data_IF_604811500177
#
_entry.id   IF_604811500177
#
_cell.length_a   1.000
_cell.length_b   1.000
_cell.length_c   1.000
_cell.angle_alpha   90.00
_cell.angle_beta   90.00
_cell.angle_gamma   90.00
#
_symmetry.space_group_name_H-M   'P 1'
#
loop_
_entity.id
_entity.type
_entity.pdbx_description
1 polymer ?
#
# COMPACT_ATOMS: atom_id res chain seq x y z
N UNK A 1 -10.95 -18.56 30.04
CA UNK A 1 -10.14 -18.44 28.05
C UNK A 1 -9.87 -17.01 28.26
N UNK A 2 -8.50 -16.65 27.90
CA UNK A 2 -8.07 -15.44 27.38
C UNK A 2 -8.75 -15.11 26.36
N UNK A 3 -8.80 -13.88 26.30
CA UNK A 3 -9.45 -12.97 24.84
C UNK A 3 -8.71 -13.46 23.64
N UNK A 4 -7.55 -13.64 23.57
CA UNK A 4 -7.25 -14.36 22.38
C UNK A 4 -7.02 -15.30 21.70
N UNK A 5 -7.56 -16.15 22.66
CA UNK A 5 -8.27 -17.80 22.25
C UNK A 5 -9.36 -17.31 21.21
N UNK A 6 -10.23 -17.05 22.14
CA UNK A 6 -11.76 -16.67 21.50
C UNK A 6 -11.37 -16.01 19.99
N UNK A 7 -10.71 -14.81 19.59
CA UNK A 7 -10.58 -14.57 18.29
C UNK A 7 -10.09 -15.17 17.23
N UNK A 8 -8.95 -16.33 17.72
CA UNK A 8 -8.34 -17.01 16.40
C UNK A 8 -9.74 -18.80 16.79
N UNK A 9 -10.46 -18.75 17.37
CA UNK A 9 -11.39 -19.76 17.52
C UNK A 9 -12.36 -19.28 16.31
N UNK A 10 -12.88 -17.52 16.37
CA UNK A 10 -13.78 -17.69 15.62
C UNK A 10 -13.11 -17.46 14.47
N UNK A 11 -12.05 -17.29 13.89
CA UNK A 11 -11.18 -17.12 12.19
C UNK A 11 -11.34 -18.46 11.93
N UNK A 12 -11.21 -19.71 12.98
CA UNK A 12 -11.34 -20.65 12.13
C UNK A 12 -12.76 -21.14 12.09
N UNK A 13 -13.80 -21.11 13.07
CA UNK A 13 -14.96 -21.60 12.45
C UNK A 13 -15.27 -20.57 11.67
N UNK A 14 -14.79 -19.49 10.73
CA UNK A 14 -15.36 -18.89 9.98
C UNK A 14 -14.94 -19.31 8.57
N UNK A 15 -13.73 -20.08 8.54
CA UNK A 15 -12.95 -21.18 7.22
C UNK A 15 -13.82 -22.32 7.05
N UNK A 16 -14.50 -22.64 8.40
CA UNK A 16 -15.04 -23.95 8.33
C UNK A 16 -16.95 -23.59 8.03
N UNK A 17 -16.85 -23.31 7.85
CA UNK A 17 -18.69 -21.88 7.83
C UNK A 17 -18.81 -22.02 6.44
N UNK A 18 -17.53 -21.59 5.87
CA UNK A 18 -17.74 -21.10 4.30
C UNK A 18 -17.38 -22.80 3.21
N UNK A 19 -17.50 -23.98 3.66
CA UNK A 19 -17.21 -25.07 2.97
C UNK A 19 -18.49 -25.98 3.23
N UNK A 20 -19.90 -25.61 3.33
CA UNK A 20 -20.85 -26.34 3.50
C UNK A 20 -22.51 -25.56 2.65
N UNK A 21 -22.62 -26.42 1.76
CA UNK A 21 -23.96 -26.40 1.17
C UNK A 21 -23.29 -26.04 -0.78
N UNK A 22 -22.53 -26.35 -1.14
CA UNK A 22 -23.17 -26.59 -2.77
C UNK A 22 -24.45 -27.31 -3.63
N UNK A 23 -25.56 -27.20 -2.88
CA UNK A 23 -26.56 -27.52 -3.93
C UNK A 23 -25.88 -27.85 -5.93
N UNK A 24 -25.63 -28.98 -5.94
CA UNK A 24 -25.60 -29.24 -7.50
C UNK A 24 -26.34 -28.98 -8.00
N UNK A 25 -27.36 -27.88 -8.49
CA UNK A 25 -28.21 -28.19 -9.72
C UNK A 25 -27.21 -28.04 -11.01
N UNK A 26 -27.53 -29.86 -11.68
CA UNK A 26 -26.58 -29.69 -13.08
C UNK A 26 -27.77 -29.15 -14.23
N UNK A 27 -26.92 -28.51 -15.28
CA UNK A 27 -27.16 -28.07 -16.48
C UNK A 27 -27.09 -26.60 -16.85
N UNK A 28 -25.39 -26.24 -16.92
CA UNK A 28 -25.12 -25.50 -18.32
C UNK A 28 -23.78 -26.19 -18.63
N UNK A 29 -23.50 -26.97 -19.89
CA UNK A 29 -22.34 -27.12 -20.40
C UNK A 29 -21.36 -26.22 -20.31
N UNK A 30 -20.55 -25.67 -19.06
CA UNK A 30 -19.77 -24.81 -19.07
C UNK A 30 -18.83 -24.78 -19.94
N UNK A 31 -18.93 -23.88 -20.89
CA UNK A 31 -17.73 -23.80 -21.80
C UNK A 31 -16.36 -23.71 -20.84
N UNK A 32 -15.52 -24.46 -20.93
CA UNK A 32 -14.44 -24.78 -20.03
C UNK A 32 -13.47 -23.03 -19.76
N UNK A 33 -13.86 -22.27 -18.67
CA UNK A 33 -13.29 -21.14 -18.12
C UNK A 33 -12.42 -21.66 -17.76
N UNK A 34 -10.88 -21.92 -18.45
CA UNK A 34 -9.43 -21.66 -18.29
C UNK A 34 -9.12 -20.54 -17.24
N UNK A 35 -8.60 -20.36 -16.44
CA UNK A 35 -8.36 -19.24 -15.59
C UNK A 35 -7.21 -18.93 -16.03
N UNK A 36 -6.56 -17.68 -15.86
CA UNK A 36 -5.12 -17.33 -16.13
C UNK A 36 -4.81 -16.78 -15.05
N UNK A 37 -2.95 -17.03 -15.27
CA UNK A 37 -2.41 -16.57 -13.93
C UNK A 37 -1.16 -15.66 -14.52
N UNK A 38 -0.76 -14.53 -13.67
CA UNK A 38 0.31 -13.58 -13.92
C UNK A 38 0.61 -13.53 -13.07
N UNK A 39 1.84 -12.76 -13.20
CA UNK A 39 3.29 -12.06 -12.39
C UNK A 39 3.21 -10.34 -12.69
N UNK A 40 3.59 -9.56 -11.99
CA UNK A 40 3.79 -8.40 -12.15
C UNK A 40 5.03 -7.34 -11.43
N UNK A 41 6.05 -6.77 -11.51
CA UNK A 41 6.26 -5.90 -11.15
C UNK A 41 6.10 -4.41 -11.50
N UNK A 42 6.05 -3.78 -9.99
CA UNK A 42 5.86 -2.16 -10.60
C UNK A 42 6.50 -1.58 -9.40
N UNK A 43 5.72 -0.28 -9.14
CA UNK A 43 6.65 1.11 -8.42
C UNK A 43 4.95 1.64 -7.44
N UNK A 44 4.86 1.50 -6.42
CA UNK A 44 4.06 2.12 -5.25
C UNK A 44 4.98 3.69 -5.03
N UNK A 45 3.45 4.29 -4.93
CA UNK A 45 4.18 6.11 -4.89
C UNK A 45 2.20 5.77 -4.05
N UNK A 46 2.99 7.20 -2.70
CA UNK A 46 2.19 7.45 -1.53
C UNK A 46 1.46 8.58 -2.15
N UNK A 47 0.32 8.94 -1.70
CA UNK A 47 0.00 10.40 -2.03
C UNK A 47 -0.77 10.23 -0.66
N UNK A 48 -0.33 11.22 0.21
CA UNK A 48 -1.25 11.40 1.57
C UNK A 48 -0.18 12.71 2.55
N UNK A 49 -0.24 12.65 3.67
CA UNK A 49 0.09 13.70 4.74
C UNK A 49 1.38 14.01 4.40
N UNK A 50 2.31 13.01 4.83
CA UNK A 50 3.81 13.04 4.90
C UNK A 50 4.13 12.74 2.77
N UNK A 51 4.51 13.72 2.11
CA UNK A 51 4.83 14.02 0.67
C UNK A 51 3.97 15.16 0.22
N UNK A 52 3.33 15.50 0.91
CA UNK A 52 2.10 16.55 -0.01
C UNK A 52 2.70 17.90 -0.63
N UNK A 53 4.45 17.90 -0.66
CA UNK A 53 4.38 19.37 -0.76
C UNK A 53 5.69 18.99 -2.01
N UNK A 54 5.36 19.02 -3.32
CA UNK A 54 6.15 19.24 -4.79
C UNK A 54 7.21 18.36 -4.95
N UNK A 55 7.74 16.88 -3.66
CA UNK A 55 8.69 16.09 -4.28
C UNK A 55 7.88 14.69 -4.85
N UNK A 56 7.63 14.70 -5.98
CA UNK A 56 6.94 13.24 -6.42
C UNK A 56 7.86 12.74 -6.86
N UNK A 57 7.36 11.60 -6.28
CA UNK A 57 8.41 10.42 -6.76
C UNK A 57 9.74 9.92 -6.55
N UNK A 58 10.31 9.92 -5.83
CA UNK A 58 11.36 8.83 -5.31
C UNK A 58 11.36 6.89 -5.99
N UNK A 59 11.40 7.29 -7.67
CA UNK A 59 11.13 5.51 -8.06
C UNK A 59 12.62 4.99 -7.51
N UNK A 60 13.46 5.02 -6.42
CA UNK A 60 14.71 4.61 -5.33
C UNK A 60 14.10 3.46 -4.72
N UNK A 61 13.51 2.29 -4.80
CA UNK A 61 13.46 1.79 -3.86
C UNK A 61 12.12 1.04 -3.38
N UNK A 62 10.85 1.77 -4.23
CA UNK A 62 9.32 1.52 -4.06
C UNK A 62 8.85 0.76 -5.13
N UNK A 63 9.39 -0.74 -5.42
CA UNK A 63 9.24 -2.25 -5.88
C UNK A 63 8.08 -2.42 -5.30
N UNK A 64 6.90 -3.13 -6.21
CA UNK A 64 5.85 -4.12 -6.08
C UNK A 64 6.01 -5.07 -6.95
N UNK A 65 5.61 -6.00 -6.10
CA UNK A 65 5.27 -7.30 -6.92
C UNK A 65 3.90 -8.18 -6.59
N UNK A 66 3.52 -8.37 -7.61
CA UNK A 66 1.88 -8.61 -7.85
C UNK A 66 1.76 -10.17 -8.37
N UNK A 67 1.22 -10.74 -8.15
CA UNK A 67 0.88 -12.47 -8.15
C UNK A 67 -1.09 -11.74 -8.49
N UNK A 68 -1.43 -12.76 -9.37
CA UNK A 68 -2.90 -12.74 -9.72
C UNK A 68 -3.34 -13.55 -10.94
N UNK A 69 -4.92 -14.45 -10.32
CA UNK A 69 -5.43 -15.41 -10.71
C UNK A 69 -6.99 -14.46 -11.51
N UNK A 70 -6.73 -14.88 -12.68
CA UNK A 70 -8.47 -14.72 -13.05
C UNK A 70 -9.20 -15.16 -13.88
N UNK A 71 -10.52 -15.56 -13.67
CA UNK A 71 -11.17 -15.77 -14.69
C UNK A 71 -12.05 -15.40 -15.47
N UNK A 72 -12.43 -15.67 -16.83
CA UNK A 72 -13.56 -14.98 -17.56
C UNK A 72 -14.75 -15.17 -16.94
N UNK A 73 -15.40 -14.02 -16.74
CA UNK A 73 -16.94 -14.25 -16.85
C UNK A 73 -18.06 -14.16 -17.99
N UNK A 74 -17.47 -13.25 -18.82
CA UNK A 74 -17.74 -13.06 -19.70
C UNK A 74 -17.27 -13.05 -20.97
N UNK A 75 -17.16 -12.65 -22.25
CA UNK A 75 -16.44 -12.38 -23.36
C UNK A 75 -15.35 -10.74 -23.27
N UNK A 76 -16.54 -9.79 -22.16
CA UNK A 76 -15.78 -8.39 -21.34
C UNK A 76 -15.76 -8.21 -20.13
N UNK A 77 -15.89 -9.32 -19.65
CA UNK A 77 -15.73 -9.31 -18.20
C UNK A 77 -14.66 -10.43 -17.41
N UNK A 78 -14.21 -10.28 -16.67
CA UNK A 78 -13.12 -10.88 -15.94
C UNK A 78 -13.18 -11.05 -14.75
N UNK A 79 -13.13 -11.98 -13.43
CA UNK A 79 -13.14 -11.66 -11.90
C UNK A 79 -12.05 -12.10 -11.19
N UNK A 80 -11.18 -11.24 -11.07
CA UNK A 80 -9.81 -11.81 -10.50
C UNK A 80 -9.53 -11.73 -9.04
N UNK A 81 -8.54 -12.03 -8.42
CA UNK A 81 -8.44 -12.33 -7.29
C UNK A 81 -6.42 -12.18 -7.32
N UNK A 82 -5.85 -10.92 -6.57
CA UNK A 82 -4.32 -10.57 -6.47
C UNK A 82 -4.14 -10.52 -4.95
N UNK A 83 -2.73 -10.95 -5.31
CA UNK A 83 -2.41 -10.37 -4.17
C UNK A 83 -0.52 -9.53 -4.32
N UNK A 84 -0.01 -8.16 -3.49
CA UNK A 84 0.35 -7.96 -4.06
C UNK A 84 1.28 -7.41 -2.89
N UNK A 85 2.67 -7.28 -2.90
CA UNK A 85 3.89 -6.87 -1.84
C UNK A 85 4.69 -5.88 -2.59
N UNK A 86 5.08 -5.09 -1.52
CA UNK A 86 5.89 -3.80 -1.89
C UNK A 86 6.32 -2.89 -0.76
N UNK A 87 7.42 -2.24 -0.92
CA UNK A 87 7.58 -0.98 0.00
C UNK A 87 7.37 0.39 -0.68
N UNK A 88 6.32 0.95 0.19
CA UNK A 88 6.54 2.52 0.18
C UNK A 88 6.95 3.69 0.94
N UNK A 89 7.56 4.27 0.36
CA UNK A 89 8.06 5.27 1.11
C UNK A 89 7.96 7.16 0.80
N UNK A 90 7.90 8.03 1.92
CA UNK A 90 7.39 9.01 2.20
C UNK A 90 8.43 10.16 2.57
N UNK A 91 9.00 10.98 2.30
CA UNK A 91 9.51 11.63 2.89
C UNK A 91 9.64 13.46 2.91
N UNK A 92 9.04 14.10 3.57
CA UNK A 92 9.13 15.41 3.76
C UNK A 92 9.89 16.59 4.73
N UNK A 93 10.77 17.54 4.24
CA UNK A 93 11.83 18.65 4.73
C UNK A 93 11.06 19.77 4.32
N UNK A 94 10.66 20.38 5.69
CA UNK A 94 10.34 21.76 5.49
C UNK A 94 10.59 22.16 6.83
N UNK A 95 10.67 24.04 6.97
CA UNK A 95 11.29 24.17 7.73
C UNK A 95 11.20 24.20 9.20
N UNK A 96 9.57 23.84 9.17
CA UNK A 96 9.21 23.97 10.52
C UNK A 96 8.50 21.90 10.64
N UNK A 97 8.40 21.54 9.72
CA UNK A 97 8.21 19.66 9.29
C UNK A 97 9.59 18.84 9.19
N UNK A 98 9.97 18.02 9.48
CA UNK A 98 10.47 16.99 9.09
C UNK A 98 9.92 15.27 9.26
N UNK A 99 9.47 14.93 8.47
CA UNK A 99 8.73 13.67 8.78
C UNK A 99 9.12 12.48 7.58
N UNK A 100 9.18 11.60 7.94
CA UNK A 100 9.43 10.27 7.00
C UNK A 100 8.82 9.22 7.39
N UNK A 101 8.94 8.42 6.62
CA UNK A 101 8.21 6.80 7.23
C UNK A 101 8.58 5.98 5.78
N UNK A 102 8.64 4.40 6.10
CA UNK A 102 8.80 3.76 5.22
C UNK A 102 7.91 3.03 5.60
N UNK A 103 6.96 1.57 4.38
CA UNK A 103 6.25 0.90 4.99
C UNK A 103 6.42 -0.07 4.00
N UNK A 104 6.50 -1.68 4.22
CA UNK A 104 5.96 -2.74 3.60
C UNK A 104 4.79 -2.75 3.44
N UNK A 105 4.38 -3.18 2.64
CA UNK A 105 2.27 -3.32 2.19
C UNK A 105 2.68 -4.86 1.71
N UNK A 106 1.58 -5.84 2.41
CA UNK A 106 1.06 -7.06 2.11
C UNK A 106 -0.63 -6.59 1.64
N UNK A 107 -0.89 -7.35 0.41
CA UNK A 107 -1.91 -6.58 0.06
C UNK A 107 -3.18 -7.74 -0.73
N UNK A 108 -4.10 -8.39 -0.81
CA UNK A 108 -4.95 -9.04 -0.92
C UNK A 108 -6.15 -8.22 -1.67
N UNK A 109 -6.57 -8.34 -2.88
CA UNK A 109 -7.49 -7.75 -3.57
C UNK A 109 -8.53 -9.29 -4.16
N UNK A 110 -9.62 -8.36 -4.04
CA UNK A 110 -10.69 -9.17 -4.82
C UNK A 110 -11.23 -8.24 -6.39
N UNK A 111 -11.43 -8.61 -7.80
CA UNK A 111 -11.37 -7.42 -8.48
C UNK A 111 -12.04 -8.03 -9.70
N UNK A 112 -13.24 -6.76 -10.31
CA UNK A 112 -13.54 -6.98 -11.67
C UNK A 112 -12.79 -6.08 -12.22
N UNK A 113 -12.91 -7.33 -14.23
CA UNK A 113 -11.88 -6.47 -15.02
C UNK A 113 -13.30 -6.02 -16.04
N UNK A 114 -13.00 -5.15 -17.16
CA UNK A 114 -13.61 -4.59 -17.81
C UNK A 114 -13.07 -4.25 -19.29
N UNK A 115 -13.25 -5.06 -20.18
CA UNK A 115 -12.16 -4.87 -21.14
C UNK A 115 -13.34 -3.93 -22.51
N UNK A 116 -12.56 -2.72 -22.22
CA UNK A 116 -13.39 -1.46 -23.26
C UNK A 116 -13.18 -2.24 -25.02
N UNK A 117 -12.82 -2.56 -25.12
CA UNK A 117 -12.94 -3.43 -26.52
C UNK A 117 -14.11 -3.63 -27.19
N UNK A 118 -15.32 -4.20 -26.16
CA UNK A 118 -16.81 -4.03 -26.42
C UNK A 118 -17.21 -2.83 -26.56
N UNK A 119 -16.98 -1.35 -26.24
CA UNK A 119 -17.32 0.51 -26.72
C UNK A 119 -16.61 0.40 -27.69
N UNK A 120 -15.11 0.01 -28.15
CA UNK A 120 -14.29 0.71 -28.64
C UNK A 120 -13.77 -0.25 -29.31
N UNK A 121 -13.93 -0.67 -30.61
CA UNK A 121 -13.35 -1.40 -31.82
C UNK A 121 -11.61 -1.25 -32.04
N UNK A 122 -10.97 -1.49 -31.02
CA UNK A 122 -10.08 -1.22 -30.92
C UNK A 122 -8.77 -1.93 -31.73
N UNK A 123 -8.59 -3.07 -31.23
CA UNK A 123 -7.99 -4.36 -32.37
C UNK A 123 -8.17 -5.20 -31.42
N UNK A 124 -7.96 -6.75 -31.42
CA UNK A 124 -7.69 -8.17 -30.91
C UNK A 124 -6.12 -8.01 -30.57
N UNK A 125 -5.32 -7.26 -31.08
CA UNK A 125 -4.11 -7.29 -30.74
C UNK A 125 -3.80 -6.15 -29.02
N UNK A 126 -4.74 -5.03 -28.96
CA UNK A 126 -4.40 -3.86 -28.02
C UNK A 126 -5.84 -3.85 -27.12
N UNK A 127 -6.05 -4.36 -25.88
CA UNK A 127 -7.21 -4.70 -25.08
C UNK A 127 -7.03 -3.91 -24.21
N UNK A 128 -7.37 -2.60 -24.43
CA UNK A 128 -7.63 -1.65 -23.32
C UNK A 128 -8.63 -1.99 -22.47
N UNK A 129 -8.74 -2.21 -20.73
CA UNK A 129 -9.49 -2.25 -19.58
C UNK A 129 -9.63 -1.54 -18.86
N UNK A 130 -10.24 -1.67 -17.68
CA UNK A 130 -10.89 -1.12 -16.52
C UNK A 130 -11.07 -1.91 -15.19
N UNK A 131 -10.29 -1.76 -14.53
CA UNK A 131 -10.41 -2.55 -13.17
C UNK A 131 -11.44 -1.62 -11.85
N UNK A 132 -12.15 -2.30 -11.36
CA UNK A 132 -12.34 -1.84 -9.98
C UNK A 132 -12.78 -2.91 -8.45
N UNK A 133 -12.14 -2.76 -7.76
CA UNK A 133 -12.20 -4.07 -6.56
C UNK A 133 -12.31 -3.77 -5.00
N UNK A 134 -12.20 -5.24 -4.50
CA UNK A 134 -11.87 -4.79 -2.54
C UNK A 134 -10.80 -4.98 -2.74
N UNK A 135 -10.11 -4.45 -1.47
CA UNK A 135 -8.34 -4.59 -1.08
C UNK A 135 -8.46 -5.03 0.69
N UNK A 136 -8.01 -5.67 0.85
CA UNK A 136 -7.32 -5.76 2.05
C UNK A 136 -5.69 -6.04 2.40
N UNK A 137 -5.33 -4.98 3.12
CA UNK A 137 -3.73 -4.84 3.11
C UNK A 137 -3.33 -4.83 4.32
N UNK A 138 -1.78 -4.93 4.97
CA UNK A 138 -1.19 -4.57 6.14
C UNK A 138 -0.27 -3.81 5.61
N UNK A 139 -0.04 -3.24 6.74
CA UNK A 139 1.26 -1.95 6.35
C UNK A 139 1.97 -1.49 7.82
N UNK A 140 3.24 -1.70 7.62
CA UNK A 140 4.08 -2.06 8.84
C UNK A 140 5.38 -0.64 8.93
N UNK A 141 4.89 0.93 9.31
CA UNK A 141 5.26 2.36 9.23
C UNK A 141 6.42 2.27 10.20
N UNK A 142 8.06 2.53 9.84
CA UNK A 142 8.87 3.03 10.31
C UNK A 142 9.09 4.37 9.81
N UNK A 143 10.06 4.82 10.67
CA UNK A 143 10.61 6.03 10.85
C UNK A 143 12.54 5.96 10.49
N UNK A 144 13.16 6.14 9.96
CA UNK A 144 14.52 7.29 10.24
C UNK A 144 14.54 7.90 11.05
N UNK A 145 14.67 8.07 12.31
CA UNK A 145 14.51 9.13 13.59
C UNK A 145 16.14 8.87 14.11
N UNK A 146 16.71 8.07 14.15
CA UNK A 146 18.10 8.00 15.15
C UNK A 146 19.09 7.09 13.87
N UNK A 147 20.59 7.70 13.81
CA UNK A 147 21.56 7.10 13.86
C UNK A 147 21.45 5.62 14.24
N UNK A 148 22.58 4.62 13.40
CA UNK A 148 23.10 3.44 14.16
C UNK A 148 23.71 3.36 15.10
N UNK A 149 24.02 4.27 16.03
CA UNK A 149 24.44 4.38 17.61
C UNK A 149 22.79 4.33 18.25
N UNK A 150 21.94 4.95 17.60
CA UNK A 150 20.61 5.22 18.33
C UNK A 150 20.83 6.70 18.97
N UNK A 151 21.24 7.75 18.51
CA UNK A 151 21.08 9.10 18.64
C UNK A 151 19.90 10.08 18.08
N UNK A 152 19.37 10.50 18.36
CA UNK A 152 18.09 11.00 17.52
C UNK A 152 18.46 12.08 16.71
N UNK A 153 18.54 12.37 15.38
CA UNK A 153 18.39 13.46 14.65
C UNK A 153 17.45 14.51 15.07
N UNK A 154 17.81 15.53 14.98
CA UNK A 154 17.35 17.40 15.24
C UNK A 154 17.58 17.83 14.09
N UNK A 155 16.55 18.27 13.79
CA UNK A 155 16.79 19.36 12.38
C UNK A 155 16.23 20.36 12.66
N UNK A 156 17.33 21.58 12.34
CA UNK A 156 18.04 23.06 12.46
C UNK A 156 17.18 23.59 11.17
N UNK A 157 16.99 24.63 11.64
CA UNK A 157 16.30 26.14 10.28
C UNK A 157 17.38 26.32 9.35
N UNK A 158 18.57 26.14 9.48
CA UNK A 158 19.83 26.00 8.38
C UNK A 158 19.69 25.21 7.56
N UNK A 159 18.61 24.15 7.75
CA UNK A 159 18.43 22.88 6.69
C UNK A 159 19.58 21.76 7.48
N UNK A 160 20.39 21.93 8.73
CA UNK A 160 21.16 21.03 9.15
C UNK A 160 20.45 19.68 10.10
N UNK A 161 21.32 18.43 10.06
CA UNK A 161 20.30 17.72 10.80
C UNK A 161 21.97 17.75 11.90
N UNK A 162 21.43 17.34 13.30
CA UNK A 162 22.89 17.33 14.32
C UNK A 162 22.07 16.78 15.60
N UNK A 163 23.16 16.48 16.59
CA UNK A 163 22.60 15.62 18.02
C UNK A 163 22.24 16.08 18.65
N UNK A 164 22.36 17.43 18.96
CA UNK A 164 21.44 18.16 20.04
C UNK A 164 19.70 19.19 18.95
N UNK A 165 19.13 19.43 19.89
CA UNK A 165 17.84 20.04 19.40
C UNK A 165 18.50 22.16 18.97
N UNK A 166 17.82 22.88 18.24
CA UNK A 166 18.29 24.19 18.14
C UNK A 166 18.40 25.09 19.36
N UNK A 167 17.21 24.58 19.78
CA UNK A 167 16.71 25.32 21.64
C UNK A 167 17.46 25.25 22.67
N UNK A 168 18.20 24.16 22.46
CA UNK A 168 18.93 23.85 23.46
C UNK A 168 19.85 24.56 23.85
N UNK A 169 19.97 25.02 25.91
CA UNK A 169 20.83 25.77 25.88
C UNK A 169 22.64 25.37 25.71
N UNK A 170 22.66 24.11 25.06
CA UNK A 170 23.85 23.38 24.57
C UNK A 170 24.00 23.07 23.06
N UNK A 171 23.20 23.98 22.38
CA UNK A 171 23.29 23.93 21.22
C UNK A 171 24.44 24.02 20.69
N UNK A 172 25.25 25.47 20.94
CA UNK A 172 27.09 25.35 20.92
C UNK A 172 27.87 24.46 20.96
N UNK A 173 27.82 22.84 21.30
CA UNK A 173 28.16 21.47 21.21
C UNK A 173 27.32 20.72 20.38
N UNK A 174 26.79 21.11 19.31
CA UNK A 174 25.78 20.04 18.64
C UNK A 174 26.81 19.89 17.25
N UNK A 175 26.69 18.67 17.12
CA UNK A 175 27.47 17.88 16.23
C UNK A 175 26.91 17.79 14.89
N UNK A 176 27.07 18.20 13.39
CA UNK A 176 26.48 17.79 11.84
C UNK A 176 26.53 16.17 11.95
N UNK A 177 25.28 15.68 11.54
CA UNK A 177 24.96 14.32 11.63
C UNK A 177 24.40 14.13 10.09
N UNK A 178 24.43 12.94 9.39
CA UNK A 178 24.29 12.73 8.11
C UNK A 178 22.76 10.98 8.12
N UNK A 179 22.03 11.57 7.49
CA UNK A 179 20.97 10.19 7.77
C UNK A 179 21.42 9.02 7.38
N UNK A 180 20.87 7.49 7.98
CA UNK A 180 21.65 6.63 6.90
C UNK A 180 20.72 6.02 6.42
N UNK A 181 19.43 6.41 6.42
CA UNK A 181 18.15 6.07 5.50
C UNK A 181 17.73 4.75 6.18
N UNK A 182 18.33 4.36 6.88
CA UNK A 182 17.61 3.27 7.99
C UNK A 182 16.34 3.39 8.66
N UNK A 183 15.23 2.28 8.53
CA UNK A 183 13.89 2.90 8.86
C UNK A 183 13.77 1.46 10.20
N UNK A 184 14.65 1.87 11.21
CA UNK A 184 14.70 1.32 12.21
C UNK A 184 13.32 1.32 13.31
N UNK A 185 13.31 2.63 13.26
CA UNK A 185 12.19 3.27 14.54
C UNK A 185 10.68 2.66 13.99
N UNK A 186 9.87 1.62 14.50
CA UNK A 186 8.80 1.89 15.21
C UNK A 186 8.29 2.89 15.16
N UNK A 187 6.60 3.82 14.48
CA UNK A 187 6.48 4.70 14.72
C UNK A 187 5.17 4.43 15.56
N UNK A 188 4.40 3.28 15.52
CA UNK A 188 3.54 2.85 16.28
C UNK A 188 4.23 2.89 17.90
N UNK A 189 5.01 2.19 18.19
CA UNK A 189 5.72 1.88 19.26
C UNK A 189 6.28 3.16 19.93
N UNK A 190 7.06 4.13 18.93
CA UNK A 190 7.64 5.22 19.10
C UNK A 190 5.97 6.48 19.82
N UNK A 191 4.79 5.96 19.27
CA UNK A 191 4.46 6.73 20.04
C UNK A 191 3.53 8.49 20.18
N UNK A 192 4.25 8.93 18.69
CA UNK A 192 4.94 10.04 18.61
C UNK A 192 3.39 11.26 19.01
N UNK A 193 2.23 11.00 18.46
CA UNK A 193 1.17 11.76 18.44
C UNK A 193 0.19 11.42 19.71
N UNK A 194 0.42 9.80 20.09
CA UNK A 194 -0.24 9.84 20.93
C UNK A 194 -1.43 8.54 21.24
N UNK A 195 -1.45 8.14 19.44
CA UNK A 195 -2.19 6.70 18.76
C UNK A 195 -2.53 5.71 19.03
N UNK A 196 -1.08 5.55 19.89
CA UNK A 196 -0.99 4.23 20.54
C UNK A 196 -0.51 2.87 19.56
N UNK A 197 -1.02 1.49 19.99
CA UNK A 197 -0.57 0.62 18.60
C UNK A 197 -1.70 0.59 18.19
N UNK A 198 -1.81 1.30 17.14
CA UNK A 198 -3.41 0.90 16.00
C UNK A 198 -3.05 -0.07 15.46
N UNK A 199 -4.34 -0.42 14.38
CA UNK A 199 -4.08 -1.83 13.74
C UNK A 199 -3.79 -1.34 12.31
N UNK A 200 -2.42 -2.48 11.96
CA UNK A 200 -2.06 -2.42 10.82
C UNK A 200 -2.71 -2.83 9.43
N UNK A 201 -3.67 -3.41 9.48
CA UNK A 201 -5.02 -4.00 8.70
C UNK A 201 -5.80 -2.62 8.13
N UNK A 202 -5.77 -2.57 7.11
CA UNK A 202 -6.89 -1.49 6.39
C UNK A 202 -7.45 -1.96 5.44
N UNK A 203 -8.37 -1.57 4.93
CA UNK A 203 -9.38 -1.54 3.70
C UNK A 203 -9.04 -0.78 2.34
N UNK A 204 -8.76 -0.84 1.35
CA UNK A 204 -9.27 0.45 0.14
C UNK A 204 -9.83 -0.30 -1.19
N UNK A 205 -10.86 0.56 -1.73
CA UNK A 205 -10.68 0.41 -3.28
C UNK A 205 -9.84 0.34 -4.42
N UNK A 206 -9.41 -0.45 -4.89
CA UNK A 206 -8.00 0.03 -5.92
C UNK A 206 -9.43 -0.06 -7.37
N UNK A 207 -9.03 1.24 -7.83
CA UNK A 207 -9.69 1.30 -9.62
C UNK A 207 -8.25 1.49 -10.51
N UNK A 208 -8.57 0.58 -11.43
CA UNK A 208 -7.06 0.56 -12.67
C UNK A 208 -7.72 0.79 -13.80
N UNK A 209 -6.74 0.83 -14.60
CA UNK A 209 -6.54 1.34 -16.15
C UNK A 209 -5.56 0.22 -16.60
N UNK A 210 -5.75 0.11 -17.80
CA UNK A 210 -4.81 -0.99 -18.98
C UNK A 210 -4.71 -1.13 -19.86
N UNK A 211 -4.02 -1.54 -20.51
CA UNK A 211 -3.84 -2.19 -21.50
C UNK A 211 -2.91 -3.61 -21.14
N UNK A 212 -3.74 -4.64 -22.38
CA UNK A 212 -3.68 -5.77 -22.42
C UNK A 212 -2.99 -6.43 -23.78
N UNK A 213 -1.65 -6.35 -23.86
CA UNK A 213 -1.20 -6.99 -25.23
C UNK A 213 -1.43 -8.27 -25.52
N UNK A 214 -1.99 -8.92 -26.59
CA UNK A 214 -2.11 -10.42 -26.83
C UNK A 214 -0.67 -10.91 -27.41
N UNK A 215 -0.19 -11.50 -27.14
CA UNK A 215 0.86 -12.06 -27.77
C UNK A 215 0.94 -13.29 -28.25
N UNK A 216 -0.02 -14.39 -27.78
CA UNK A 216 -0.35 -15.19 -28.58
C UNK A 216 -1.45 -15.75 -27.64
N UNK A 217 -2.37 -16.80 -27.92
CA UNK A 217 -3.64 -17.56 -27.51
C UNK A 217 -3.45 -17.84 -26.54
N UNK A 218 -2.60 -17.77 -25.47
CA UNK A 218 -1.95 -18.09 -24.28
C UNK A 218 -1.18 -17.20 -23.28
N UNK A 219 -0.68 -16.34 -23.83
CA UNK A 219 0.22 -15.45 -23.28
C UNK A 219 0.02 -14.11 -23.63
N UNK A 220 -0.19 -12.69 -22.49
CA UNK A 220 -0.65 -11.52 -22.97
C UNK A 220 0.80 -11.15 -21.82
N UNK A 221 0.61 -9.79 -22.39
CA UNK A 221 1.70 -8.40 -21.47
C UNK A 221 0.70 -7.32 -20.96
N UNK A 222 0.48 -7.39 -19.73
CA UNK A 222 -0.39 -6.25 -18.69
C UNK A 222 0.61 -4.74 -19.18
N UNK A 223 -0.57 -3.72 -19.29
CA UNK A 223 0.38 -2.59 -18.21
C UNK A 223 -0.59 -1.79 -17.90
N UNK A 224 -0.79 -1.44 -16.65
CA UNK A 224 -1.44 -0.95 -16.29
C UNK A 224 -1.16 0.13 -14.78
N UNK A 225 -2.04 1.38 -14.21
CA UNK A 225 -1.97 2.20 -13.29
C UNK A 225 -3.47 1.93 -12.34
N UNK A 226 -2.98 1.68 -11.10
CA UNK A 226 -4.36 1.32 -9.99
C UNK A 226 -4.03 2.41 -9.16
N UNK A 227 -5.08 2.74 -9.25
CA UNK A 227 -5.29 3.79 -8.12
C UNK A 227 -6.29 3.67 -6.79
N UNK A 228 -5.25 3.28 -5.30
CA UNK A 228 -5.41 2.24 -4.22
C UNK A 228 -6.03 3.41 -3.27
N UNK A 229 -7.68 3.25 -3.65
CA UNK A 229 -8.17 4.82 -2.27
C UNK A 229 -8.11 3.94 -1.02
N UNK A 230 -7.62 3.98 -0.08
CA UNK A 230 -7.66 3.75 1.54
C UNK A 230 -8.37 4.22 2.04
N UNK A 231 -8.85 3.80 2.77
CA UNK A 231 -9.71 4.34 4.06
C UNK A 231 -9.07 4.22 5.93
N UNK A 232 -8.12 4.62 5.49
CA UNK A 232 -6.56 4.98 7.01
C UNK A 232 -5.95 6.26 6.49
N UNK A 233 -5.71 6.61 7.14
CA UNK A 233 -5.05 8.18 7.24
C UNK A 233 -3.81 7.50 8.00
N UNK A 234 -3.32 6.39 8.24
CA UNK A 234 -2.49 6.24 9.56
C UNK A 234 -1.14 5.27 8.27
N UNK A 235 -1.52 5.17 7.61
CA UNK A 235 -0.07 4.47 6.17
C UNK A 235 1.37 5.18 7.03
N UNK A 236 1.18 6.67 7.10
CA UNK A 236 2.40 7.33 7.27
C UNK A 236 2.53 7.77 8.48
N UNK A 237 1.46 7.06 9.29
CA UNK A 237 1.91 8.02 11.04
C UNK A 237 1.34 9.11 10.95
N UNK A 238 0.56 9.62 10.24
CA UNK A 238 0.23 11.12 10.10
C UNK A 238 -1.27 10.87 10.43
N UNK A 239 -2.36 11.88 11.27
CA UNK A 239 -3.51 11.66 11.12
C UNK A 239 -3.92 13.22 11.39
N UNK A 240 -5.12 13.82 11.32
CA UNK A 240 -5.78 14.84 11.71
C UNK A 240 -5.98 15.07 13.27
N UNK A 241 -5.70 14.18 13.72
CA UNK A 241 -5.80 13.99 15.63
C UNK A 241 -4.40 14.27 15.84
N UNK A 242 -3.38 14.57 15.15
CA UNK A 242 -1.76 14.48 15.37
C UNK A 242 -1.57 15.93 16.15
N UNK A 243 -0.47 15.84 16.95
CA UNK A 243 -0.31 17.19 17.65
C UNK A 243 0.83 17.86 16.89
N UNK A 244 0.97 18.64 17.19
CA UNK A 244 1.58 20.51 16.20
C UNK A 244 2.14 20.31 14.72
N UNK A 245 2.96 20.26 14.56
CA UNK A 245 3.59 19.98 13.41
C UNK A 245 2.87 18.99 12.58
N UNK A 246 2.77 17.69 13.18
CA UNK A 246 2.70 16.67 12.89
C UNK A 246 0.84 16.42 12.58
N UNK A 247 0.49 17.31 12.73
CA UNK A 247 -1.25 17.17 12.50
C UNK A 247 -1.43 17.00 10.81
N UNK A 248 -2.28 16.19 10.55
CA UNK A 248 -2.32 15.71 9.05
C UNK A 248 -3.95 16.59 8.90
N UNK A 249 -3.74 16.31 7.34
CA UNK A 249 -5.08 17.46 6.45
C UNK A 249 -6.80 16.10 7.26
N UNK A 250 -8.12 16.32 6.52
CA UNK A 250 -9.50 15.64 6.76
C UNK A 250 -8.86 14.59 5.63
N UNK A 251 -9.79 13.08 5.77
CA UNK A 251 -9.72 12.34 4.71
C UNK A 251 -10.57 12.88 4.19
#
# INVERSE_FOLDING_TARGET
MSKPILAKTIMLLACLFAFSYAQAQDSFASKEVKPSLGIGVGVLNYYGDVNSIGNQSSLLNQFAYEFHVARKLSNYSDLGFSFLTGTMIGNERLPDRNLNFRTDIYSISVYGSFNLDYIFNWSDVINPYITIGFESFEYNNKGDLVDANGSMYYYWNDGTVRTLPQNSPLANQASLMERDYKYETDLRAANLDGFGKYPQLAIAVPIGLGINLNVSDRVSFKVNSTFHYTFTDLIDNVSRDGAGNRKGNNL
#
